data_IF_409551884906
#
_entry.id   IF_409551884906
#
_cell.length_a   1.000
_cell.length_b   1.000
_cell.length_c   1.000
_cell.angle_alpha   90.00
_cell.angle_beta   90.00
_cell.angle_gamma   90.00
#
_symmetry.space_group_name_H-M   'P 1'
#
loop_
_entity.id
_entity.type
_entity.pdbx_description
1 polymer ?
#
# COMPACT_ATOMS: atom_id res chain seq x y z
N UNK A 1 6.14 9.89 -6.71
CA UNK A 1 7.40 10.73 -6.30
C UNK A 1 8.35 10.83 -7.41
N UNK A 2 8.59 10.04 -8.77
CA UNK A 2 8.82 10.38 -9.68
C UNK A 2 8.27 11.37 -10.30
N UNK A 3 7.49 11.97 -10.89
CA UNK A 3 6.66 12.51 -11.65
C UNK A 3 6.70 14.07 -10.47
N UNK A 4 6.51 14.47 -9.13
CA UNK A 4 6.51 15.60 -8.28
C UNK A 4 7.93 15.98 -8.40
N UNK A 5 8.93 15.06 -8.26
CA UNK A 5 10.74 15.29 -8.20
C UNK A 5 11.03 16.18 -9.81
N UNK A 6 10.05 15.76 -11.09
CA UNK A 6 10.85 16.14 -12.42
C UNK A 6 10.10 17.12 -12.14
N UNK A 7 9.11 17.37 -11.94
CA UNK A 7 8.12 18.63 -12.11
C UNK A 7 8.63 19.56 -11.54
N UNK A 8 8.90 19.59 -9.82
CA UNK A 8 9.42 20.65 -9.36
C UNK A 8 10.86 21.00 -9.67
N UNK A 9 11.84 20.16 -10.11
CA UNK A 9 13.45 20.13 -10.81
C UNK A 9 13.48 20.57 -12.00
N UNK A 10 12.38 20.60 -12.42
CA UNK A 10 12.23 20.72 -14.07
C UNK A 10 12.98 19.82 -14.90
N UNK A 11 13.31 18.87 -14.36
CA UNK A 11 14.36 17.51 -15.47
C UNK A 11 13.16 16.40 -14.91
N UNK A 12 13.93 15.41 -16.12
CA UNK A 12 13.52 13.92 -16.84
C UNK A 12 14.25 12.91 -16.45
N UNK A 13 14.62 13.11 -15.33
CA UNK A 13 14.98 12.19 -13.93
C UNK A 13 14.05 10.71 -14.42
N UNK A 14 14.91 9.24 -14.87
CA UNK A 14 13.98 8.11 -14.53
C UNK A 14 14.49 8.10 -13.13
N UNK A 15 13.06 6.97 -13.06
CA UNK A 15 13.06 6.30 -11.53
C UNK A 15 14.12 5.99 -10.37
N UNK A 16 15.08 5.70 -11.37
CA UNK A 16 16.17 4.97 -10.41
C UNK A 16 17.20 6.49 -10.34
N UNK A 17 17.12 7.28 -10.51
CA UNK A 17 18.12 8.36 -10.95
C UNK A 17 16.85 9.09 -9.53
N UNK A 18 15.76 9.46 -9.76
CA UNK A 18 15.12 9.76 -8.41
C UNK A 18 15.58 9.52 -7.48
N UNK A 19 15.00 8.03 -7.11
CA UNK A 19 15.48 7.48 -6.18
C UNK A 19 17.27 7.38 -5.85
N UNK A 20 17.75 7.98 -6.18
CA UNK A 20 19.13 8.16 -6.15
C UNK A 20 19.50 9.59 -5.06
N UNK A 21 18.81 10.44 -6.13
CA UNK A 21 18.51 12.25 -5.61
C UNK A 21 17.62 12.24 -4.51
N UNK A 22 16.81 11.63 -4.39
CA UNK A 22 16.19 11.83 -3.56
C UNK A 22 16.34 11.57 -1.75
N UNK A 23 17.69 10.66 -1.93
CA UNK A 23 18.01 10.29 -0.50
C UNK A 23 19.09 11.29 -0.38
N UNK A 24 19.79 12.48 -1.41
CA UNK A 24 20.58 13.51 -0.85
C UNK A 24 20.00 14.12 -0.22
N UNK A 25 19.11 14.70 -1.40
CA UNK A 25 17.76 16.03 -1.26
C UNK A 25 16.21 15.85 -1.37
N UNK A 26 15.74 15.35 -0.65
CA UNK A 26 14.22 15.37 0.04
C UNK A 26 13.48 16.43 -0.44
N UNK A 27 12.49 16.39 -1.18
CA UNK A 27 11.50 17.39 -0.97
C UNK A 27 11.11 18.07 0.26
N UNK A 28 11.14 18.68 0.81
CA UNK A 28 10.13 19.50 2.15
C UNK A 28 8.88 18.85 2.11
N UNK A 29 8.33 18.25 3.21
CA UNK A 29 7.19 18.10 3.42
C UNK A 29 6.53 18.78 4.47
N UNK A 30 5.12 18.97 4.86
CA UNK A 30 4.59 20.27 5.84
C UNK A 30 5.33 20.39 6.82
N UNK A 31 5.45 19.36 7.84
CA UNK A 31 6.74 19.59 9.08
C UNK A 31 7.32 20.51 8.95
N UNK A 32 8.13 20.59 7.87
CA UNK A 32 9.94 21.24 7.86
C UNK A 32 9.26 23.15 7.27
N UNK A 33 8.03 23.15 7.42
CA UNK A 33 7.84 24.78 7.17
C UNK A 33 7.20 25.30 9.01
N UNK A 34 7.02 26.71 8.95
CA UNK A 34 6.57 27.48 9.81
C UNK A 34 5.22 27.26 10.00
N UNK A 35 4.36 27.16 11.41
CA UNK A 35 2.96 27.42 11.47
C UNK A 35 2.22 28.25 10.32
N UNK A 36 3.08 29.48 10.43
CA UNK A 36 2.38 30.57 9.08
C UNK A 36 2.24 29.96 7.41
N UNK A 37 3.64 29.56 7.99
CA UNK A 37 3.62 29.12 6.20
C UNK A 37 3.09 27.70 5.75
N UNK A 38 2.72 26.78 6.92
CA UNK A 38 1.85 25.09 6.88
C UNK A 38 0.57 26.29 6.91
N UNK A 39 -0.15 27.03 7.30
CA UNK A 39 -1.74 27.32 6.77
C UNK A 39 -1.81 27.62 6.07
N UNK A 40 -0.40 28.53 5.29
CA UNK A 40 -0.85 29.12 4.02
C UNK A 40 -0.97 28.43 2.74
N UNK A 41 0.22 27.35 3.13
CA UNK A 41 -0.06 26.54 1.93
C UNK A 41 -1.28 25.29 2.01
N UNK A 42 -1.76 25.21 3.20
CA UNK A 42 -3.20 24.64 3.41
C UNK A 42 -4.09 25.04 2.96
N UNK A 43 -4.41 26.83 3.28
CA UNK A 43 -5.04 27.91 2.56
C UNK A 43 -5.00 28.13 1.05
N UNK A 44 -3.99 28.09 0.57
CA UNK A 44 -4.03 28.58 -0.88
C UNK A 44 -3.36 27.35 -2.01
N UNK A 45 -2.44 26.01 -1.60
CA UNK A 45 -1.82 25.18 -2.50
C UNK A 45 -3.29 24.35 -3.23
N UNK A 46 -2.77 23.56 -3.98
CA UNK A 46 -3.65 22.63 -4.70
C UNK A 46 -3.06 21.04 -4.05
N UNK A 47 -4.13 20.41 -3.27
CA UNK A 47 -3.72 19.27 -2.74
C UNK A 47 -4.83 18.49 -3.42
N UNK A 48 -3.73 17.32 -3.63
CA UNK A 48 -4.33 16.06 -4.23
C UNK A 48 -3.75 14.50 -3.60
N UNK A 49 -4.91 13.38 -3.47
CA UNK A 49 -4.67 12.00 -2.30
C UNK A 49 -4.46 11.62 -3.27
N UNK A 50 -3.93 9.89 -3.14
CA UNK A 50 -4.08 9.14 -3.94
C UNK A 50 -4.60 7.94 -3.07
N UNK A 51 -5.49 7.16 -3.30
CA UNK A 51 -6.24 6.28 -2.89
C UNK A 51 -6.20 4.90 -3.44
N UNK A 52 -6.03 3.97 -2.77
CA UNK A 52 -5.88 2.48 -3.18
C UNK A 52 -7.10 1.35 -2.39
N UNK A 53 -7.29 1.04 -3.36
CA UNK A 53 -8.31 -0.79 -2.81
C UNK A 53 -7.60 -1.06 -1.72
N UNK A 54 -8.51 -0.81 -0.37
CA UNK A 54 -7.77 -1.46 0.74
C UNK A 54 -7.15 -3.16 0.66
N UNK A 55 -7.73 -3.87 -0.08
CA UNK A 55 -7.32 -5.60 -0.03
C UNK A 55 -6.28 -5.63 -0.97
N UNK A 56 -6.38 -4.51 -2.19
CA UNK A 56 -5.18 -4.99 -3.28
C UNK A 56 -4.01 -4.36 -2.17
N UNK A 57 -4.19 -3.31 -1.86
CA UNK A 57 -3.13 -2.40 -0.97
C UNK A 57 -2.69 -3.47 -0.16
N UNK A 58 -3.20 -4.47 0.55
CA UNK A 58 -2.59 -5.84 1.33
C UNK A 58 -1.53 -6.66 0.72
N UNK A 59 -2.42 -7.04 -0.64
CA UNK A 59 -1.82 -7.77 -1.27
C UNK A 59 -0.57 -7.14 -1.92
N UNK A 60 -0.33 -6.30 -2.29
CA UNK A 60 1.08 -5.51 -2.73
C UNK A 60 1.49 -5.42 -2.02
N UNK A 61 1.73 -4.64 -0.90
CA UNK A 61 2.50 -4.43 0.59
C UNK A 61 2.95 -6.08 1.13
N UNK A 62 2.29 -6.80 1.27
CA UNK A 62 2.50 -8.26 1.22
C UNK A 62 4.01 -8.97 0.46
N UNK A 63 3.06 -8.85 -0.74
CA UNK A 63 4.19 -9.14 -2.22
C UNK A 63 5.57 -8.21 -1.85
N UNK A 64 5.11 -7.13 -1.60
CA UNK A 64 6.54 -6.57 -1.70
C UNK A 64 7.44 -6.88 -0.15
N UNK A 65 6.71 -6.80 0.61
CA UNK A 65 7.46 -6.77 1.77
C UNK A 65 8.07 -8.93 2.24
N UNK A 66 7.11 -9.43 1.54
CA UNK A 66 7.68 -11.03 2.21
C UNK A 66 8.48 -11.33 1.23
N UNK A 67 7.76 -11.15 -0.19
CA UNK A 67 7.93 -12.05 -1.34
C UNK A 67 9.35 -11.53 -2.31
N UNK A 68 9.13 -10.05 -2.29
CA UNK A 68 10.15 -9.78 -3.47
C UNK A 68 11.24 -9.13 -2.93
N UNK A 69 11.62 -8.91 -1.89
CA UNK A 69 12.55 -8.01 -1.07
C UNK A 69 12.70 -8.66 0.48
N UNK A 70 13.30 -10.28 0.51
CA UNK A 70 13.32 -10.83 1.71
C UNK A 70 14.34 -10.75 2.34
N UNK A 71 15.25 -10.06 1.93
CA UNK A 71 16.60 -9.45 2.43
C UNK A 71 16.64 -8.47 3.60
N UNK A 72 15.33 -7.67 3.38
CA UNK A 72 14.99 -6.08 4.39
C UNK A 72 14.85 -6.73 5.23
N UNK A 73 14.49 -8.30 5.97
CA UNK A 73 14.57 -9.01 7.27
C UNK A 73 13.02 -8.84 7.78
N UNK A 74 12.20 -8.09 6.55
CA UNK A 74 10.61 -8.71 6.72
C UNK A 74 10.10 -9.15 7.57
N UNK A 75 10.59 -11.25 6.90
CA UNK A 75 10.14 -12.14 7.50
C UNK A 75 10.25 -12.18 9.21
N UNK A 76 11.46 -12.18 9.31
CA UNK A 76 11.83 -12.11 10.32
C UNK A 76 11.36 -11.12 11.54
N UNK A 77 11.38 -9.95 11.10
CA UNK A 77 10.75 -9.07 12.07
C UNK A 77 9.12 -9.40 12.16
N UNK A 78 8.47 -9.46 11.42
CA UNK A 78 6.89 -9.88 11.69
C UNK A 78 6.65 -11.88 11.79
N UNK A 79 8.01 -12.58 11.97
CA UNK A 79 7.66 -13.96 12.14
C UNK A 79 6.62 -14.29 13.16
N UNK A 80 6.40 -13.54 14.32
CA UNK A 80 5.23 -13.93 15.35
C UNK A 80 3.47 -13.84 14.76
N UNK A 81 3.85 -13.08 13.47
CA UNK A 81 2.34 -13.07 12.75
C UNK A 81 2.05 -14.85 12.08
N UNK A 82 2.92 -15.69 12.33
CA UNK A 82 2.59 -17.50 12.38
C UNK A 82 1.95 -17.47 13.25
N UNK A 83 1.64 -17.00 14.43
CA UNK A 83 0.98 -17.61 15.64
C UNK A 83 -0.28 -17.31 15.08
N UNK A 84 -1.16 -16.43 14.31
CA UNK A 84 -2.21 -16.15 14.05
C UNK A 84 -2.92 -17.47 13.70
N UNK A 85 -2.00 -18.02 12.85
CA UNK A 85 -2.31 -19.37 12.24
C UNK A 85 -1.85 -20.92 12.85
N UNK A 86 -1.04 -20.46 13.79
CA UNK A 86 -0.73 -21.09 14.46
C UNK A 86 0.16 -21.60 15.60
N UNK A 87 -1.32 -21.75 16.84
CA UNK A 87 -0.66 -20.91 18.04
C UNK A 87 0.19 -21.75 19.02
N UNK A 88 -0.14 -23.26 18.41
CA UNK A 88 1.23 -24.47 19.25
C UNK A 88 2.85 -24.00 18.71
N UNK A 89 3.23 -23.00 18.17
CA UNK A 89 4.29 -23.16 17.43
C UNK A 89 5.15 -22.79 18.82
N UNK A 90 5.03 -21.70 19.68
CA UNK A 90 6.03 -21.42 20.99
C UNK A 90 5.76 -22.45 21.64
N UNK A 91 4.15 -23.24 22.63
CA UNK A 91 4.11 -23.70 23.50
C UNK A 91 4.04 -25.26 23.65
N UNK A 92 4.70 -25.74 21.90
CA UNK A 92 4.90 -27.03 21.92
C UNK A 92 6.38 -27.32 20.93
N UNK A 93 6.73 -26.47 20.33
CA UNK A 93 7.84 -26.31 19.71
C UNK A 93 7.41 -27.31 18.23
N UNK A 94 6.25 -26.75 18.19
CA UNK A 94 5.80 -27.77 16.27
C UNK A 94 6.28 -26.97 15.73
N UNK A 95 6.90 -27.50 14.37
CA UNK A 95 6.88 -27.52 13.03
C UNK A 95 5.31 -27.00 12.32
N UNK A 96 5.23 -25.71 12.09
CA UNK A 96 4.22 -25.26 11.39
C UNK A 96 4.05 -25.84 9.95
N UNK A 97 3.47 -26.72 9.69
CA UNK A 97 3.25 -27.97 8.80
C UNK A 97 3.91 -27.06 7.32
N UNK A 98 3.74 -25.54 6.99
CA UNK A 98 3.27 -25.16 5.47
C UNK A 98 4.59 -23.65 5.72
N UNK A 99 5.62 -23.91 6.42
CA UNK A 99 6.84 -22.84 6.35
C UNK A 99 7.25 -22.77 4.99
N UNK A 100 6.93 -21.54 4.04
CA UNK A 100 7.94 -21.93 2.62
C UNK A 100 8.90 -21.09 2.89
N UNK A 101 10.06 -21.51 2.38
CA UNK A 101 11.12 -21.07 2.33
C UNK A 101 11.31 -20.20 1.52
N UNK A 102 11.97 -19.11 1.03
CA UNK A 102 12.22 -18.22 -0.09
C UNK A 102 13.99 -18.60 -0.50
N UNK A 103 14.41 -18.85 -1.72
CA UNK A 103 15.57 -18.41 -1.48
C UNK A 103 15.96 -17.00 -2.08
N UNK A 104 16.86 -16.38 -1.83
CA UNK A 104 17.07 -15.13 -2.28
C UNK A 104 18.80 -14.83 -2.94
N UNK A 105 19.28 -13.80 -3.72
CA UNK A 105 20.83 -13.72 -4.23
C UNK A 105 21.62 -14.13 -3.27
N UNK A 106 22.45 -15.26 -3.13
CA UNK A 106 23.40 -15.99 -1.79
C UNK A 106 22.42 -17.03 -1.85
N UNK A 107 23.08 -18.42 -0.89
CA UNK A 107 22.75 -19.14 -0.12
C UNK A 107 21.55 -19.07 1.05
N UNK A 108 21.56 -17.64 1.39
CA UNK A 108 20.56 -17.22 1.93
C UNK A 108 18.81 -17.81 1.58
N UNK A 109 18.78 -18.22 2.73
CA UNK A 109 16.91 -18.67 2.84
C UNK A 109 16.43 -17.80 4.06
N UNK A 110 15.29 -18.25 3.51
CA UNK A 110 14.36 -17.35 4.74
C UNK A 110 12.66 -17.75 4.96
N UNK A 111 12.75 -18.00 6.23
CA UNK A 111 10.75 -18.67 6.80
C UNK A 111 10.19 -17.39 5.81
N UNK A 112 9.12 -17.88 4.72
CA UNK A 112 8.30 -16.75 4.15
C UNK A 112 6.85 -16.42 5.46
N UNK A 113 6.39 -15.45 5.94
CA UNK A 113 5.23 -15.29 6.66
C UNK A 113 4.19 -15.49 5.42
N UNK A 114 3.52 -16.28 5.34
CA UNK A 114 2.12 -16.87 4.84
C UNK A 114 1.29 -15.64 4.41
N UNK A 115 0.81 -14.90 3.69
CA UNK A 115 -0.25 -14.24 3.12
C UNK A 115 -0.94 -14.15 4.06
N UNK A 116 -2.06 -15.78 4.25
CA UNK A 116 -2.89 -15.69 5.27
C UNK A 116 -2.56 -15.46 6.58
N UNK A 117 -1.26 -15.60 7.28
CA UNK A 117 -0.88 -15.18 8.74
C UNK A 117 -0.74 -13.61 8.40
N UNK A 118 -0.79 -13.00 7.28
CA UNK A 118 -0.29 -11.56 7.28
C UNK A 118 -1.61 -10.93 7.92
N UNK A 119 -2.38 -11.53 6.53
CA UNK A 119 -3.93 -10.90 6.95
C UNK A 119 -4.79 -11.16 7.98
N UNK A 120 -4.57 -12.41 8.72
CA UNK A 120 -5.40 -12.55 9.77
C UNK A 120 -4.27 -11.43 10.99
N UNK A 121 -3.26 -11.42 11.61
CA UNK A 121 -2.45 -10.38 11.89
C UNK A 121 -3.19 -8.98 11.92
N UNK A 122 -2.55 -8.85 10.64
CA UNK A 122 -3.09 -7.12 10.34
C UNK A 122 -4.80 -7.04 10.69
N UNK A 123 -5.63 -7.63 10.29
CA UNK A 123 -7.09 -8.31 10.71
C UNK A 123 -7.02 -7.99 12.57
N UNK A 124 -6.28 -8.67 13.27
CA UNK A 124 -5.99 -8.44 14.69
C UNK A 124 -5.45 -7.22 15.06
N UNK A 125 -4.62 -6.12 14.44
CA UNK A 125 -3.63 -5.64 14.51
C UNK A 125 -3.93 -4.34 15.25
N UNK A 126 -5.03 -4.17 15.66
CA UNK A 126 -5.40 -3.29 16.31
C UNK A 126 -5.00 -2.83 18.13
N UNK A 127 -5.11 -4.30 18.17
CA UNK A 127 -4.53 -5.03 19.92
C UNK A 127 -3.27 -5.72 19.96
N UNK A 128 -2.18 -5.09 18.62
CA UNK A 128 -1.09 -5.83 18.66
C UNK A 128 -0.06 -4.88 18.11
N UNK A 129 0.79 -3.95 19.23
CA UNK A 129 2.08 -3.14 18.46
C UNK A 129 2.87 -3.85 17.71
N UNK A 130 2.97 -5.34 17.88
CA UNK A 130 4.09 -5.51 16.98
C UNK A 130 3.70 -6.10 15.82
N UNK A 131 2.43 -5.94 15.09
CA UNK A 131 2.10 -6.36 13.79
C UNK A 131 1.44 -4.47 13.22
N UNK A 132 1.78 -3.28 13.88
CA UNK A 132 1.43 -2.06 13.38
C UNK A 132 2.72 -2.11 12.24
N UNK A 133 2.53 -1.28 11.32
CA UNK A 133 3.08 -0.66 10.01
C UNK A 133 2.35 0.01 9.83
N UNK A 134 2.99 1.23 9.15
CA UNK A 134 2.18 2.62 8.41
C UNK A 134 2.16 1.61 7.16
N UNK A 135 2.57 0.80 6.33
CA UNK A 135 2.09 0.78 5.35
C UNK A 135 0.84 0.43 5.22
N UNK A 136 0.18 -0.62 6.32
CA UNK A 136 -0.93 -1.67 6.22
C UNK A 136 -2.10 -0.74 7.69
N UNK A 137 -1.58 0.88 7.63
CA UNK A 137 -2.36 1.12 8.49
C UNK A 137 -3.73 2.02 7.58
N UNK A 138 -4.82 1.95 8.01
CA UNK A 138 -5.84 2.77 7.70
C UNK A 138 -5.65 4.06 7.41
N UNK A 139 -5.33 4.73 6.37
CA UNK A 139 -5.03 6.28 5.84
C UNK A 139 -5.67 7.12 6.55
N UNK A 140 -7.02 6.78 7.43
CA UNK A 140 -7.55 7.55 8.54
C UNK A 140 -6.33 8.00 9.50
N UNK A 141 -5.86 6.62 9.68
CA UNK A 141 -4.70 6.99 10.85
C UNK A 141 -3.46 7.74 10.56
N UNK A 142 -3.28 7.77 9.29
CA UNK A 142 -2.18 8.12 8.73
C UNK A 142 -1.68 9.54 8.20
N UNK A 143 -2.86 9.94 7.70
CA UNK A 143 -3.19 11.41 6.94
C UNK A 143 -4.19 12.06 6.92
N UNK A 144 -5.39 12.10 8.19
CA UNK A 144 -6.08 12.58 8.78
C UNK A 144 -7.00 13.02 7.06
N UNK A 145 -7.62 12.38 6.67
CA UNK A 145 -8.28 12.72 5.16
C UNK A 145 -9.39 13.37 5.75
N UNK A 146 -9.82 13.70 6.97
CA UNK A 146 -11.28 14.58 7.30
C UNK A 146 -10.68 16.17 7.89
N UNK A 147 -9.54 16.39 8.14
CA UNK A 147 -9.20 17.47 8.76
C UNK A 147 -8.18 17.89 7.17
N UNK A 148 -8.26 17.56 5.93
CA UNK A 148 -7.57 18.20 4.67
C UNK A 148 -8.50 18.21 3.64
N UNK A 149 -8.79 19.42 3.22
CA UNK A 149 -9.72 19.65 2.29
C UNK A 149 -8.76 19.40 0.89
N UNK A 150 -8.76 18.43 0.44
CA UNK A 150 -7.97 17.66 -1.02
C UNK A 150 -9.15 17.92 -2.09
N UNK A 151 -8.56 18.82 -2.97
CA UNK A 151 -8.99 19.26 -4.44
C UNK A 151 -9.23 18.29 -5.25
N UNK A 152 -8.59 17.34 -4.89
CA UNK A 152 -8.64 16.05 -5.88
C UNK A 152 -8.12 14.71 -5.39
N UNK A 153 -8.76 13.45 -5.84
CA UNK A 153 -8.88 12.26 -5.07
C UNK A 153 -8.97 11.57 -6.35
N UNK A 154 -7.44 11.01 -6.46
CA UNK A 154 -7.76 9.83 -7.44
C UNK A 154 -7.26 8.82 -7.09
N UNK A 155 -7.21 7.76 -7.71
CA UNK A 155 -7.34 6.07 -7.44
C UNK A 155 -6.33 5.41 -7.77
N UNK A 156 -5.80 4.66 -7.68
CA UNK A 156 -4.47 3.79 -7.45
C UNK A 156 -4.75 3.25 -9.25
N UNK A 157 -5.88 2.61 -9.23
CA UNK A 157 -5.91 1.72 -10.55
C UNK A 157 -6.35 2.51 -11.59
N UNK A 158 -6.74 3.99 -12.01
CA UNK A 158 -6.66 5.26 -12.71
C UNK A 158 -5.67 5.94 -12.84
N UNK A 159 -4.36 5.85 -11.83
CA UNK A 159 -3.61 6.93 -11.39
C UNK A 159 -2.80 7.84 -12.82
N UNK A 160 -2.71 6.98 -13.83
CA UNK A 160 -2.49 7.73 -14.96
C UNK A 160 -2.99 8.43 -15.56
N UNK A 161 -4.42 8.26 -15.74
CA UNK A 161 -5.34 9.17 -16.03
C UNK A 161 -5.68 10.70 -15.01
N UNK A 162 -5.32 9.89 -13.71
CA UNK A 162 -6.05 10.80 -12.71
C UNK A 162 -5.02 11.72 -12.34
N UNK A 163 -3.74 11.52 -12.51
CA UNK A 163 -2.32 12.42 -12.66
C UNK A 163 -2.42 13.04 -13.94
N UNK A 164 -3.25 13.21 -14.96
CA UNK A 164 -2.84 14.02 -16.07
C UNK A 164 -3.86 14.85 -16.44
N UNK A 165 -5.19 14.37 -15.50
CA UNK A 165 -5.94 15.27 -14.80
C UNK A 165 -5.63 16.60 -14.19
N UNK A 166 -5.03 16.04 -12.86
CA UNK A 166 -5.48 16.85 -11.66
C UNK A 166 -3.86 17.94 -12.31
N UNK A 167 -2.46 17.32 -12.51
CA UNK A 167 -1.73 18.26 -13.28
C UNK A 167 -1.66 18.82 -13.94
N UNK A 168 -2.32 18.40 -15.08
CA UNK A 168 -2.91 19.47 -16.29
C UNK A 168 -3.36 20.41 -16.64
N UNK A 169 -4.83 19.91 -15.91
CA UNK A 169 -6.31 20.65 -15.92
C UNK A 169 -6.19 21.48 -14.76
N UNK A 170 -6.14 21.09 -13.41
CA UNK A 170 -6.37 21.60 -12.34
C UNK A 170 -5.23 22.65 -11.79
N UNK A 171 -4.05 22.20 -12.22
CA UNK A 171 -2.81 22.61 -11.74
C UNK A 171 -2.25 23.63 -12.79
N UNK A 172 -2.53 23.58 -14.05
CA UNK A 172 -1.96 23.96 -15.24
C UNK A 172 -0.39 23.70 -15.78
N UNK A 173 0.04 22.55 -15.50
CA UNK A 173 1.40 22.20 -16.05
C UNK A 173 1.63 21.98 -18.04
N UNK A 174 2.07 22.70 -18.22
CA UNK A 174 2.33 22.88 -19.75
C UNK A 174 3.73 22.23 -20.26
N UNK A 175 3.95 21.71 -21.14
CA UNK A 175 5.05 21.29 -21.96
C UNK A 175 5.73 19.99 -21.04
N UNK A 176 5.07 19.42 -20.76
CA UNK A 176 5.79 18.56 -19.65
C UNK A 176 5.06 16.94 -19.50
N UNK A 177 4.80 16.78 -21.10
CA UNK A 177 3.74 15.24 -21.70
C UNK A 177 4.90 14.10 -21.34
N UNK A 178 5.81 14.33 -21.86
CA UNK A 178 6.63 12.88 -21.54
C UNK A 178 7.34 12.59 -20.36
N UNK A 179 6.92 13.27 -18.99
CA UNK A 179 7.10 12.80 -17.41
C UNK A 179 6.02 12.17 -17.04
N UNK A 180 4.64 12.57 -17.35
CA UNK A 180 3.58 11.21 -16.85
C UNK A 180 3.40 9.83 -16.94
N UNK A 181 3.05 9.56 -15.84
CA UNK A 181 3.27 8.05 -16.12
C UNK A 181 2.24 7.54 -17.38
N UNK A 182 2.17 6.56 -17.73
CA UNK A 182 1.36 5.62 -18.82
C UNK A 182 0.49 4.49 -18.17
N UNK A 183 -0.39 4.24 -18.58
CA UNK A 183 -1.39 3.59 -18.41
C UNK A 183 -0.89 1.69 -18.02
N UNK A 184 -0.90 0.90 -17.21
CA UNK A 184 -0.67 0.20 -16.69
C UNK A 184 -1.24 -0.62 -16.44
N UNK A 185 -1.18 -2.51 -16.83
CA UNK A 185 -2.34 -3.57 -16.62
C UNK A 185 -1.85 -3.51 -15.03
N UNK A 186 -3.37 -3.73 -14.96
CA UNK A 186 -4.26 -3.72 -13.16
C UNK A 186 -3.43 -4.97 -12.70
N UNK A 187 -2.90 -5.15 -12.48
CA UNK A 187 -1.51 -5.77 -11.69
C UNK A 187 -2.30 -6.30 -10.59
N UNK A 188 -3.31 -5.57 -9.16
CA UNK A 188 -3.97 -5.71 -8.51
C UNK A 188 -5.07 -7.24 -8.15
N UNK A 189 -5.49 -6.99 -9.29
CA UNK A 189 -6.50 -7.71 -9.53
C UNK A 189 -6.23 -9.45 -9.33
N UNK A 190 -5.15 -9.87 -9.86
CA UNK A 190 -4.44 -10.78 -9.96
C UNK A 190 -3.48 -11.26 -8.52
N UNK A 191 -3.46 -10.34 -7.99
CA UNK A 191 -2.96 -10.48 -6.69
C UNK A 191 -3.38 -10.39 -5.58
N UNK A 192 -5.29 -10.08 -5.73
CA UNK A 192 -6.34 -9.85 -4.97
C UNK A 192 -6.40 -11.33 -4.82
N UNK A 193 -6.68 -11.69 -6.17
CA UNK A 193 -7.36 -13.21 -6.37
C UNK A 193 -6.17 -14.20 -6.00
N UNK A 194 -5.17 -14.66 -6.24
CA UNK A 194 -4.15 -15.45 -6.28
C UNK A 194 -3.41 -15.43 -3.95
N UNK A 195 -4.24 -14.47 -3.37
CA UNK A 195 -3.52 -13.85 -2.45
C UNK A 195 -4.75 -14.39 -1.25
N UNK A 196 -6.08 -13.66 -1.60
CA UNK A 196 -7.14 -13.59 -0.93
C UNK A 196 -7.65 -15.12 -0.74
N UNK A 197 -7.69 -16.00 -1.72
CA UNK A 197 -8.60 -17.22 -1.75
C UNK A 197 -8.37 -18.05 -0.90
N UNK A 198 -7.31 -17.79 0.07
CA UNK A 198 -6.66 -18.49 1.45
C UNK A 198 -7.23 -17.97 2.48
N UNK A 199 -7.69 -16.62 2.57
CA UNK A 199 -8.37 -16.03 3.44
C UNK A 199 -9.72 -16.26 4.42
N UNK A 200 -9.94 -16.21 5.49
CA UNK A 200 -11.33 -17.10 5.33
C UNK A 200 -12.39 -15.49 5.45
N UNK A 201 -13.70 -16.03 5.12
CA UNK A 201 -14.40 -15.12 5.43
C UNK A 201 -14.74 -13.97 6.49
N UNK A 202 -14.81 -14.80 7.72
CA UNK A 202 -14.52 -13.54 9.10
C UNK A 202 -13.27 -12.90 9.31
N UNK A 203 -12.15 -13.62 8.79
CA UNK A 203 -10.60 -12.69 8.25
C UNK A 203 -11.24 -11.05 7.64
N UNK A 204 -11.82 -11.60 6.34
CA UNK A 204 -12.00 -10.90 5.30
C UNK A 204 -13.24 -9.53 5.87
N UNK A 205 -14.04 -9.85 6.53
CA UNK A 205 -14.97 -9.29 7.02
C UNK A 205 -14.32 -8.40 8.42
N UNK A 206 -13.88 -8.96 9.33
CA UNK A 206 -12.48 -8.38 10.31
C UNK A 206 -11.50 -6.54 9.39
N UNK A 207 -11.11 -7.42 8.40
CA UNK A 207 -10.39 -6.48 7.63
C UNK A 207 -10.84 -5.38 6.82
N UNK A 208 -12.65 -6.11 6.45
CA UNK A 208 -13.29 -4.33 5.92
C UNK A 208 -13.44 -3.73 6.73
N UNK A 209 -13.93 -3.95 8.51
CA UNK A 209 -14.39 -3.47 9.74
C UNK A 209 -13.02 -2.29 9.66
N UNK A 210 -11.75 -3.02 9.59
CA UNK A 210 -10.65 -2.07 9.86
C UNK A 210 -10.39 -1.19 8.75
N UNK A 211 -10.98 -1.32 7.75
CA UNK A 211 -10.50 -0.34 7.10
C UNK A 211 -12.24 0.21 5.89
N UNK A 212 -13.02 0.15 7.39
CA UNK A 212 -14.41 0.59 6.87
C UNK A 212 -14.96 1.84 6.37
N UNK A 213 -14.15 2.70 7.05
CA UNK A 213 -13.66 4.28 6.38
C UNK A 213 -12.98 4.59 5.48
N UNK A 214 -12.14 4.13 4.67
CA UNK A 214 -11.06 4.14 3.35
C UNK A 214 -12.47 3.60 2.33
N UNK A 215 -13.36 2.56 2.27
CA UNK A 215 -14.09 1.91 1.36
C UNK A 215 -15.04 3.34 1.39
N UNK A 216 -15.27 3.67 2.07
CA UNK A 216 -16.54 5.05 2.33
C UNK A 216 -15.90 6.53 1.93
N UNK A 217 -15.07 6.52 2.44
CA UNK A 217 -14.38 8.06 1.85
C UNK A 217 -14.02 7.96 0.35
N UNK A 218 -13.19 6.73 -0.01
CA UNK A 218 -12.76 6.54 -1.34
C UNK A 218 -13.80 6.05 -1.89
N UNK A 219 -15.07 6.06 -1.96
CA UNK A 219 -15.52 5.18 -2.81
C UNK A 219 -15.63 3.74 -3.79
N UNK A 220 -14.67 2.85 -2.82
CA UNK A 220 -15.01 1.64 -2.67
C UNK A 220 -15.94 0.68 -2.53
N UNK A 221 -16.52 -0.24 -3.03
CA UNK A 221 -17.15 -1.42 -2.26
C UNK A 221 -16.82 -2.69 -2.07
N UNK A 222 -16.58 -3.22 -1.18
CA UNK A 222 -16.58 -4.59 -0.14
C UNK A 222 -17.36 -5.46 -1.01
N UNK A 223 -18.27 -5.82 -1.08
CA UNK A 223 -19.36 -6.41 -1.51
C UNK A 223 -18.70 -6.57 -3.43
N UNK A 224 -18.09 -5.69 -4.02
CA UNK A 224 -17.37 -5.89 -5.04
C UNK A 224 -16.58 -6.31 -5.44
N UNK A 225 -15.51 -6.67 -4.15
CA UNK A 225 -14.38 -7.17 -4.24
C UNK A 225 -14.58 -8.69 -3.54
N UNK A 226 -15.71 -8.69 -2.89
CA UNK A 226 -16.64 -9.97 -2.77
C UNK A 226 -16.46 -10.95 -3.54
N UNK A 227 -17.18 -10.47 -4.61
CA UNK A 227 -18.04 -10.54 -5.98
C UNK A 227 -16.98 -11.16 -7.06
N UNK A 228 -15.92 -10.28 -7.01
CA UNK A 228 -14.93 -10.17 -8.16
C UNK A 228 -14.14 -11.65 -7.49
N UNK A 229 -13.50 -11.73 -6.28
CA UNK A 229 -13.04 -12.84 -5.61
C UNK A 229 -13.50 -14.21 -6.05
N UNK A 230 -15.22 -14.44 -5.73
CA UNK A 230 -15.95 -15.74 -5.85
C UNK A 230 -16.03 -15.80 -7.82
N UNK A 231 -16.16 -14.75 -8.03
CA UNK A 231 -16.40 -15.21 -10.08
C UNK A 231 -14.84 -15.45 -10.15
N UNK A 232 -13.75 -15.52 -9.26
CA UNK A 232 -12.37 -15.99 -10.07
C UNK A 232 -12.56 -17.51 -9.76
N UNK A 233 -13.24 -17.82 -8.96
CA UNK A 233 -13.54 -19.37 -8.24
C UNK A 233 -14.01 -20.24 -9.07
N UNK A 234 -15.34 -19.60 -9.70
CA UNK A 234 -15.68 -20.49 -10.61
C UNK A 234 -15.05 -20.50 -12.03
N UNK A 235 -13.73 -19.96 -12.32
CA UNK A 235 -13.32 -20.05 -13.39
C UNK A 235 -12.13 -21.12 -13.58
N UNK A 236 -12.33 -22.41 -12.92
CA UNK A 236 -11.13 -23.38 -12.58
C UNK A 236 -11.88 -24.30 -13.07
#
# INVERSE_FOLDING_TARGET
MQLLYNLELGTNMSRREVRKFAREKRLPILSDFSEEDIWLRLATYKKFLVARNPLERLASVWSGFFVTYPVYGWNEKYSSMMETICPEMKTKKITCNKTIEIKWKGNQTHQLVPFKAFAKAVAASANRTEFQNQHWKPISEICSPCQIHYDFVGHMENLAEDLNTFFRHDVGVVGRDNIFPQRKPRIGDQMLHKDFQKVSIEDMNNLYERYKDEYGFFGYSFENDLQRLAKASVRK
#
